data_IF_900384568558
#
_entry.id   IF_900384568558
#
_cell.length_a   1.000
_cell.length_b   1.000
_cell.length_c   1.000
_cell.angle_alpha   90.00
_cell.angle_beta   90.00
_cell.angle_gamma   90.00
#
_symmetry.space_group_name_H-M   'P 1'
#
loop_
_entity.id
_entity.type
_entity.pdbx_description
1 polymer ?
#
# COMPACT_ATOMS: atom_id res chain seq x y z
N UNK A 1 -25.99 10.71 -16.89
CA UNK A 1 -25.53 9.40 -16.26
C UNK A 1 -24.82 9.53 -14.97
N UNK A 2 -25.48 9.31 -13.52
CA UNK A 2 -25.30 9.87 -12.36
C UNK A 2 -24.11 8.77 -11.82
N UNK A 3 -23.10 9.26 -11.60
CA UNK A 3 -21.96 8.58 -11.12
C UNK A 3 -22.51 8.79 -9.79
N UNK A 4 -22.68 7.19 -9.09
CA UNK A 4 -22.88 6.95 -7.44
C UNK A 4 -21.79 7.15 -7.09
N UNK A 5 -22.15 7.49 -6.20
CA UNK A 5 -20.73 7.84 -4.89
C UNK A 5 -21.05 6.72 -3.83
N UNK A 6 -20.15 5.70 -4.23
CA UNK A 6 -20.00 4.75 -2.91
C UNK A 6 -19.22 5.18 -1.79
N UNK A 7 -20.04 4.70 -0.50
CA UNK A 7 -19.07 4.82 0.67
C UNK A 7 -19.35 3.39 1.26
N UNK A 8 -17.87 3.09 1.66
CA UNK A 8 -18.39 2.02 2.81
C UNK A 8 -17.43 2.01 3.86
N UNK A 9 -18.08 1.79 5.03
CA UNK A 9 -17.15 1.87 6.24
C UNK A 9 -16.99 0.42 6.89
N UNK A 10 -15.69 0.09 7.38
CA UNK A 10 -15.94 -0.83 8.59
C UNK A 10 -15.19 -0.52 9.36
N UNK A 11 -15.05 -1.38 10.42
CA UNK A 11 -14.80 -0.85 12.44
C UNK A 11 -14.62 -2.10 12.57
N UNK A 12 -13.88 -2.92 13.25
CA UNK A 12 -13.75 -4.04 13.81
C UNK A 12 -12.42 -4.69 14.81
N UNK A 13 -12.73 -5.71 15.06
CA UNK A 13 -11.59 -6.34 16.17
C UNK A 13 -11.42 -7.66 14.72
N UNK A 14 -9.87 -7.90 15.09
CA UNK A 14 -8.74 -8.85 14.57
C UNK A 14 -8.13 -9.66 15.27
N UNK A 15 -8.12 -11.02 15.00
CA UNK A 15 -6.95 -11.86 15.76
C UNK A 15 -5.52 -12.50 14.77
N UNK A 16 -4.54 -12.24 15.34
CA UNK A 16 -4.00 -12.62 13.60
C UNK A 16 -2.69 -13.19 14.43
N UNK A 17 -2.31 -14.42 13.95
CA UNK A 17 -1.45 -14.96 14.54
C UNK A 17 -0.45 -15.31 13.41
N UNK A 18 0.58 -15.11 13.72
CA UNK A 18 2.00 -15.08 13.00
C UNK A 18 3.17 -16.54 13.34
N UNK A 19 3.51 -17.57 12.14
CA UNK A 19 4.31 -18.38 12.48
C UNK A 19 5.19 -18.38 11.37
N UNK A 20 6.53 -18.27 11.36
CA UNK A 20 7.01 -17.86 10.24
C UNK A 20 8.52 -18.98 9.84
N UNK A 21 8.44 -19.93 9.18
CA UNK A 21 9.22 -20.77 8.74
C UNK A 21 9.92 -20.34 7.58
N UNK A 22 11.32 -20.62 7.85
CA UNK A 22 12.45 -20.03 6.55
C UNK A 22 12.74 -21.30 5.77
N UNK A 23 11.99 -21.30 4.82
CA UNK A 23 12.01 -22.09 3.24
C UNK A 23 13.90 -21.61 2.77
N UNK A 24 14.64 -20.61 2.90
CA UNK A 24 15.97 -20.91 2.16
C UNK A 24 16.88 -20.55 3.51
N UNK A 25 17.87 -21.54 3.53
CA UNK A 25 19.10 -21.10 4.20
C UNK A 25 20.34 -21.08 3.41
N UNK A 26 20.24 -19.12 3.81
CA UNK A 26 21.58 -19.00 2.88
C UNK A 26 22.83 -18.82 4.05
N UNK A 27 23.67 -19.26 4.07
CA UNK A 27 24.67 -19.83 5.05
C UNK A 27 25.27 -18.38 5.78
N UNK A 28 24.45 -17.43 6.51
CA UNK A 28 24.59 -16.14 7.25
C UNK A 28 24.09 -16.16 8.50
N UNK A 29 24.74 -16.68 9.66
CA UNK A 29 24.60 -17.50 11.08
C UNK A 29 24.07 -16.23 11.81
N UNK A 30 22.88 -15.05 11.18
CA UNK A 30 22.47 -14.20 11.74
C UNK A 30 20.79 -14.16 10.85
N UNK A 31 20.53 -15.53 11.11
CA UNK A 31 18.77 -15.41 11.21
C UNK A 31 18.21 -14.89 12.16
N UNK A 32 17.40 -14.12 12.23
CA UNK A 32 16.42 -13.53 12.94
C UNK A 32 15.40 -14.46 13.05
N UNK A 33 15.00 -15.04 14.08
CA UNK A 33 14.45 -16.34 14.13
C UNK A 33 13.37 -15.15 15.11
N UNK A 34 12.34 -14.81 13.96
CA UNK A 34 11.40 -14.31 14.42
C UNK A 34 10.14 -15.07 15.10
N UNK A 35 10.36 -14.85 16.43
CA UNK A 35 9.52 -15.84 17.07
C UNK A 35 7.77 -15.83 16.96
N UNK A 36 6.97 -16.78 16.68
CA UNK A 36 5.62 -16.55 16.69
C UNK A 36 5.10 -15.99 18.35
N UNK A 37 4.21 -15.18 16.72
CA UNK A 37 3.68 -13.66 17.41
C UNK A 37 1.51 -13.72 17.21
N UNK A 38 1.51 -13.59 18.49
CA UNK A 38 -0.01 -13.19 18.36
C UNK A 38 -1.03 -12.10 18.47
N UNK A 39 -1.36 -11.36 17.65
CA UNK A 39 -1.77 -9.89 17.62
C UNK A 39 -3.26 -9.90 17.84
N UNK A 40 -3.84 -8.82 18.41
CA UNK A 40 -4.91 -8.20 18.33
C UNK A 40 -5.20 -6.88 18.05
N UNK A 41 -6.12 -6.90 17.52
CA UNK A 41 -5.79 -5.20 16.73
C UNK A 41 -7.63 -4.37 16.42
N UNK A 42 -7.21 -3.54 16.65
CA UNK A 42 -8.50 -3.01 16.44
C UNK A 42 -8.50 -2.03 15.24
N UNK A 43 -9.87 -2.40 14.03
CA UNK A 43 -9.24 -1.48 13.03
C UNK A 43 -11.04 -0.55 12.69
N UNK A 44 -10.48 0.67 11.27
CA UNK A 44 -11.33 0.96 10.90
C UNK A 44 -11.24 1.57 9.66
N UNK A 45 -11.75 1.51 8.92
CA UNK A 45 -11.35 1.90 7.87
C UNK A 45 -12.70 2.85 6.76
N UNK A 46 -12.32 3.28 5.24
CA UNK A 46 -13.25 4.07 5.49
C UNK A 46 -12.89 4.33 3.63
N UNK A 47 -13.66 3.51 2.72
CA UNK A 47 -13.72 3.50 1.32
C UNK A 47 -14.66 4.70 0.55
N UNK A 48 -14.51 5.69 -0.42
CA UNK A 48 -15.26 6.99 -0.82
C UNK A 48 -14.85 6.11 -2.60
N UNK A 49 -15.91 6.06 -3.29
CA UNK A 49 -15.18 5.75 -4.87
C UNK A 49 -16.42 6.10 -5.66
N UNK A 50 -15.78 6.83 -6.67
CA UNK A 50 -17.17 7.10 -7.92
C UNK A 50 -16.46 7.57 -9.18
N UNK A 51 -15.28 6.32 -9.31
CA UNK A 51 -15.40 6.02 -10.57
C UNK A 51 -16.17 4.87 -11.83
N UNK A 52 -15.98 5.21 -13.13
CA UNK A 52 -17.11 5.07 -13.69
C UNK A 52 -17.29 3.39 -14.13
N UNK A 53 -15.85 2.95 -13.98
CA UNK A 53 -16.12 1.63 -14.18
C UNK A 53 -15.12 0.79 -13.11
N UNK A 54 -14.67 -0.59 -12.54
CA UNK A 54 -13.79 -1.30 -11.83
C UNK A 54 -12.36 -1.33 -12.61
N UNK A 55 -12.85 -1.73 -13.85
CA UNK A 55 -11.40 -1.87 -14.23
C UNK A 55 -11.70 -0.71 -15.42
N UNK A 56 -10.06 -0.49 -16.13
CA UNK A 56 -9.96 0.97 -17.01
C UNK A 56 -11.18 2.13 -16.73
N UNK A 57 -10.83 2.43 -15.47
CA UNK A 57 -11.84 3.77 -15.25
C UNK A 57 -11.50 4.85 -16.32
N UNK A 58 -12.48 5.70 -16.97
CA UNK A 58 -11.87 6.88 -17.85
C UNK A 58 -12.21 8.13 -16.70
N UNK A 59 -12.81 8.09 -15.54
CA UNK A 59 -13.31 9.66 -14.68
C UNK A 59 -13.72 8.70 -13.65
N UNK A 60 -13.18 9.81 -12.30
CA UNK A 60 -13.42 9.71 -10.96
C UNK A 60 -12.89 9.63 -10.13
N UNK A 61 -12.75 9.19 -8.88
CA UNK A 61 -11.59 9.48 -7.75
C UNK A 61 -12.08 7.94 -6.83
N UNK A 62 -10.86 7.62 -5.96
CA UNK A 62 -10.96 6.82 -5.55
C UNK A 62 -10.06 7.04 -4.15
N UNK A 63 -11.03 7.07 -3.13
CA UNK A 63 -10.26 7.64 -1.78
C UNK A 63 -10.71 6.37 -0.56
N UNK A 64 -8.90 5.90 0.13
CA UNK A 64 -9.48 4.51 0.76
C UNK A 64 -8.64 5.29 2.22
N UNK A 65 -8.90 5.39 3.16
CA UNK A 65 -8.31 5.62 4.83
C UNK A 65 -8.60 4.22 5.45
N UNK A 66 -7.29 4.06 5.90
CA UNK A 66 -7.79 2.80 7.16
C UNK A 66 -6.88 3.10 7.90
N UNK A 67 -7.03 2.50 9.80
CA UNK A 67 -6.41 2.67 10.65
C UNK A 67 -6.34 1.69 11.08
N UNK A 68 -5.38 0.95 12.19
CA UNK A 68 -5.32 0.06 12.83
C UNK A 68 -4.32 0.35 14.47
N UNK A 69 -5.09 -0.39 14.94
CA UNK A 69 -3.71 -0.10 16.22
C UNK A 69 -3.89 -1.95 17.19
N UNK A 70 -2.61 -2.53 16.86
CA UNK A 70 -2.21 -3.19 17.29
C UNK A 70 -1.61 -3.67 18.75
N UNK A 71 -2.02 -4.82 19.38
CA UNK A 71 -1.94 -5.24 20.63
C UNK A 71 -1.40 -6.38 20.73
N UNK A 72 -0.84 -6.98 21.94
CA UNK A 72 -0.62 -8.75 22.02
C UNK A 72 -1.91 -9.22 23.27
N UNK A 73 -2.19 -7.87 23.97
CA UNK A 73 -3.36 -8.33 25.25
C UNK A 73 -4.63 -7.52 25.16
N UNK A 74 -4.81 -6.51 24.05
CA UNK A 74 -5.86 -5.90 24.13
C UNK A 74 -5.73 -4.28 24.21
N UNK A 75 -4.54 -4.32 25.19
CA UNK A 75 -4.23 -2.87 26.06
C UNK A 75 -2.90 -2.45 25.12
N UNK A 76 -2.21 -3.59 25.28
CA UNK A 76 -0.55 -3.06 25.50
C UNK A 76 0.26 -3.98 24.34
N UNK A 77 1.47 -3.57 23.97
CA UNK A 77 2.14 -4.57 22.93
C UNK A 77 3.49 -4.41 23.90
N UNK A 78 4.13 -5.97 24.22
CA UNK A 78 5.41 -6.05 24.42
C UNK A 78 5.93 -5.34 25.73
N UNK A 79 4.50 -5.42 26.91
CA UNK A 79 4.88 -4.30 28.10
C UNK A 79 4.78 -3.13 27.91
N UNK A 80 4.46 -2.43 26.84
CA UNK A 80 4.85 -0.93 26.05
C UNK A 80 3.64 -0.63 25.71
N UNK A 81 3.19 0.58 25.32
CA UNK A 81 2.36 1.10 24.26
C UNK A 81 1.86 0.51 23.20
N UNK A 82 0.97 0.08 22.94
CA UNK A 82 0.61 0.09 21.42
C UNK A 82 0.61 0.67 19.85
N UNK A 83 1.38 -0.02 19.54
CA UNK A 83 1.66 0.78 17.51
C UNK A 83 0.25 0.90 16.96
N UNK A 84 0.20 1.90 16.49
CA UNK A 84 -0.93 2.17 14.96
C UNK A 84 -0.24 2.25 13.91
N UNK A 85 -1.17 1.84 12.94
CA UNK A 85 -0.58 1.79 11.30
C UNK A 85 -1.93 2.82 11.06
N UNK A 86 -1.40 3.63 10.13
CA UNK A 86 -2.56 4.56 9.31
C UNK A 86 -1.85 4.28 7.79
N UNK A 87 -2.97 4.28 7.10
CA UNK A 87 -3.14 4.12 5.59
C UNK A 87 -3.72 5.00 5.16
N UNK A 88 -3.40 5.73 3.76
CA UNK A 88 -4.47 6.12 2.71
C UNK A 88 -3.82 6.18 1.43
N UNK A 89 -4.75 6.00 0.81
CA UNK A 89 -5.01 5.44 -0.70
C UNK A 89 -5.84 6.74 -1.64
N UNK A 90 -4.98 7.44 -2.62
CA UNK A 90 -5.72 8.25 -3.74
C UNK A 90 -5.27 8.12 -4.70
N UNK A 91 -6.31 7.74 -5.93
CA UNK A 91 -6.10 7.57 -6.56
C UNK A 91 -7.69 8.73 -7.66
N UNK A 92 -7.31 9.63 -9.01
CA UNK A 92 -7.91 10.06 -9.46
C UNK A 92 -7.97 9.45 -11.24
N UNK A 93 -8.77 9.78 -12.24
CA UNK A 93 -8.44 9.54 -13.38
C UNK A 93 -8.69 10.86 -14.51
N UNK A 94 -8.29 11.22 -15.00
CA UNK A 94 -8.39 13.12 -15.24
C UNK A 94 -8.23 12.63 -17.44
N UNK A 95 -9.10 12.43 -17.84
CA UNK A 95 -9.40 12.23 -19.49
C UNK A 95 -8.61 13.43 -20.25
N UNK A 96 -7.62 13.05 -20.57
CA UNK A 96 -7.09 14.17 -21.69
C UNK A 96 -8.51 14.20 -22.69
N UNK A 97 -8.10 13.42 -23.33
CA UNK A 97 -8.70 12.87 -24.35
C UNK A 97 -9.83 11.66 -24.70
N UNK A 98 -10.59 11.47 -25.71
CA UNK A 98 -10.90 10.12 -26.05
C UNK A 98 -10.36 9.04 -25.68
N UNK A 99 -9.06 8.99 -25.75
CA UNK A 99 -7.88 7.64 -25.73
C UNK A 99 -7.07 7.82 -25.12
N UNK A 100 -6.63 9.20 -24.41
CA UNK A 100 -5.59 9.35 -23.57
C UNK A 100 -6.45 9.78 -22.12
N UNK A 101 -5.48 9.24 -20.86
CA UNK A 101 -6.30 9.16 -19.55
C UNK A 101 -4.78 9.43 -18.85
N UNK A 102 -4.74 10.56 -17.88
CA UNK A 102 -3.80 11.06 -16.79
C UNK A 102 -4.24 10.01 -15.66
N UNK A 103 -3.27 9.41 -15.22
CA UNK A 103 -4.07 8.56 -13.45
C UNK A 103 -2.89 9.01 -12.54
N UNK A 104 -3.35 10.29 -11.75
CA UNK A 104 -2.83 10.76 -10.44
C UNK A 104 -2.84 9.36 -9.46
N UNK A 105 -2.05 8.97 -8.87
CA UNK A 105 -2.52 8.44 -7.68
C UNK A 105 -1.27 9.25 -6.47
N UNK A 106 -2.09 8.96 -4.79
CA UNK A 106 -0.44 8.68 -4.03
C UNK A 106 -1.24 8.21 -2.59
N UNK A 107 -0.31 7.52 -2.26
CA UNK A 107 -0.65 6.61 -1.31
C UNK A 107 0.53 6.16 -0.10
N UNK A 108 -0.09 5.75 0.54
CA UNK A 108 0.98 5.81 1.92
C UNK A 108 0.59 5.46 3.00
N UNK A 109 1.64 4.11 4.11
CA UNK A 109 1.32 3.70 5.05
C UNK A 109 2.36 4.42 6.10
N UNK A 110 1.80 4.20 7.69
CA UNK A 110 2.82 4.75 8.61
C UNK A 110 2.59 4.38 9.81
N UNK A 111 3.26 3.30 10.31
CA UNK A 111 3.43 2.91 11.61
C UNK A 111 3.81 4.08 12.74
N UNK A 112 3.47 4.09 14.04
CA UNK A 112 3.47 4.97 14.39
C UNK A 112 3.60 4.43 15.99
N UNK A 113 4.66 4.34 16.61
CA UNK A 113 5.10 3.18 18.15
C UNK A 113 6.21 3.51 18.14
N UNK A 114 6.46 2.82 19.54
CA UNK A 114 8.18 3.42 19.83
C UNK A 114 8.81 1.29 19.31
N UNK A 115 7.53 0.05 19.49
CA UNK A 115 8.20 -0.98 19.16
C UNK A 115 7.20 -1.56 17.86
N UNK A 116 7.55 -1.50 17.00
CA UNK A 116 6.63 -2.01 15.59
C UNK A 116 6.92 -3.51 15.58
N UNK A 117 6.22 -4.31 14.89
CA UNK A 117 6.38 -5.84 14.75
C UNK A 117 6.39 -5.75 13.18
N UNK A 118 7.88 -7.03 13.23
CA UNK A 118 7.90 -7.23 11.68
C UNK A 118 6.82 -7.49 11.10
N UNK A 119 5.85 -8.53 11.14
CA UNK A 119 4.94 -8.71 10.16
C UNK A 119 4.07 -7.57 9.56
N UNK A 120 3.98 -5.96 10.29
CA UNK A 120 3.19 -5.43 10.06
C UNK A 120 4.03 -3.95 9.62
N UNK A 121 5.14 -4.31 8.87
CA UNK A 121 6.09 -3.18 8.44
C UNK A 121 5.62 -3.15 6.99
N UNK A 122 5.78 -2.36 6.28
CA UNK A 122 5.58 -1.92 4.82
C UNK A 122 6.38 -2.31 3.81
N UNK A 123 5.70 -2.72 3.08
CA UNK A 123 6.68 -3.74 1.75
C UNK A 123 6.61 -2.51 0.79
N UNK A 124 7.74 -2.35 0.03
CA UNK A 124 7.86 -1.55 -1.34
C UNK A 124 7.94 -2.88 -2.01
N UNK A 125 7.05 -2.47 -3.32
CA UNK A 125 7.67 -3.19 -4.75
C UNK A 125 6.30 -3.94 -5.27
N UNK A 126 6.38 -4.43 -6.43
CA UNK A 126 5.69 -4.91 -7.48
C UNK A 126 4.71 -3.63 -8.00
N UNK A 127 3.86 -4.02 -8.56
CA UNK A 127 2.63 -3.35 -9.32
C UNK A 127 1.35 -3.06 -8.78
N UNK A 128 1.32 -4.25 -8.08
CA UNK A 128 -0.30 -4.04 -6.68
C UNK A 128 -0.68 -4.03 -5.67
N UNK A 129 -1.39 -3.59 -4.96
CA UNK A 129 -1.13 -3.46 -3.65
C UNK A 129 -1.72 -4.71 -3.02
N UNK A 130 -1.33 -5.21 -2.17
CA UNK A 130 -1.59 -6.19 -1.29
C UNK A 130 -1.27 -7.48 -1.95
N UNK A 131 -0.64 -7.89 -2.92
CA UNK A 131 -0.85 -9.27 -3.69
C UNK A 131 0.07 -10.16 -2.96
N UNK A 132 1.36 -9.91 -2.06
CA UNK A 132 1.56 -11.04 -1.40
C UNK A 132 1.85 -10.48 -0.18
N UNK A 133 1.94 -9.40 0.18
CA UNK A 133 1.84 -9.01 2.04
C UNK A 133 0.59 -8.13 1.95
N UNK A 134 -0.38 -7.70 2.79
CA UNK A 134 -1.54 -6.65 3.28
C UNK A 134 -1.29 -5.26 3.24
N UNK A 135 0.02 -5.39 3.52
CA UNK A 135 0.64 -4.02 3.57
C UNK A 135 1.78 -3.72 2.89
N UNK A 136 1.56 -4.32 1.24
CA UNK A 136 2.19 -4.33 0.06
C UNK A 136 1.84 -2.91 -0.62
N UNK A 137 2.67 -2.08 -0.81
CA UNK A 137 2.86 -0.68 -1.20
C UNK A 137 3.73 -0.99 -3.10
N UNK A 138 2.98 -0.86 -3.94
CA UNK A 138 3.05 -0.79 -5.03
C UNK A 138 4.25 0.35 -5.83
N UNK A 139 5.51 -0.37 -6.44
CA UNK A 139 6.27 0.78 -6.64
C UNK A 139 6.85 0.26 -8.23
N UNK A 140 6.77 0.37 -9.32
CA UNK A 140 6.97 -0.05 -10.47
C UNK A 140 8.84 0.38 -10.89
N UNK A 141 9.54 -0.69 -11.04
CA UNK A 141 11.13 -0.95 -11.03
C UNK A 141 11.27 -1.28 -10.32
N UNK A 142 10.64 -1.77 -8.81
CA UNK A 142 11.48 -2.16 -7.33
C UNK A 142 10.44 -3.98 -7.73
N UNK A 143 11.65 -4.97 -7.67
CA UNK A 143 10.85 -6.34 -7.13
C UNK A 143 9.50 -5.91 -6.06
N UNK A 144 9.50 -7.34 -6.18
CA UNK A 144 8.01 -7.84 -4.92
C UNK A 144 8.88 -7.44 -3.54
N UNK A 145 8.56 -6.78 -2.39
CA UNK A 145 9.28 -6.69 -1.40
C UNK A 145 9.93 -6.66 -1.04
N UNK A 146 10.56 -5.80 -1.85
CA UNK A 146 12.19 -5.53 -1.19
C UNK A 146 12.68 -4.63 -0.93
N UNK A 147 12.10 -3.89 -0.40
CA UNK A 147 11.91 -3.16 0.62
C UNK A 147 10.93 -3.12 1.45
N UNK A 148 11.95 -2.54 3.10
CA UNK A 148 10.41 -2.64 4.17
C UNK A 148 11.02 -1.84 4.57
N UNK A 149 9.75 -1.13 5.63
CA UNK A 149 10.00 0.07 6.42
C UNK A 149 9.19 0.57 7.10
N UNK A 150 9.05 1.23 8.26
CA UNK A 150 7.95 2.10 8.92
C UNK A 150 6.76 2.77 8.18
N UNK A 151 7.50 3.45 7.99
CA UNK A 151 6.82 4.73 6.91
C UNK A 151 7.19 4.89 5.93
N UNK A 152 6.23 4.49 4.57
CA UNK A 152 6.55 4.71 3.08
C UNK A 152 5.02 5.67 2.63
N UNK A 153 5.59 6.82 1.22
CA UNK A 153 4.88 7.57 0.91
C UNK A 153 5.11 7.21 -0.70
N UNK A 154 3.93 7.26 -1.28
CA UNK A 154 4.28 7.54 -2.92
C UNK A 154 3.41 8.24 -3.57
N UNK A 155 4.33 8.80 -4.43
CA UNK A 155 3.37 9.86 -5.39
C UNK A 155 3.75 8.73 -6.89
N UNK A 156 2.51 8.36 -7.44
CA UNK A 156 2.54 7.57 -8.74
C UNK A 156 1.97 8.44 -9.95
N UNK A 157 2.35 8.60 -10.84
CA UNK A 157 1.74 9.39 -11.95
C UNK A 157 1.60 7.88 -13.21
N UNK A 158 0.80 7.73 -13.56
CA UNK A 158 0.29 6.65 -15.03
C UNK A 158 -0.34 7.32 -16.30
N UNK A 159 0.09 7.55 -17.12
CA UNK A 159 -0.39 7.77 -18.40
C UNK A 159 -1.16 6.73 -19.36
N UNK A 160 -2.14 6.56 -19.60
CA UNK A 160 -2.61 5.35 -19.85
C UNK A 160 -3.17 5.79 -21.66
N UNK A 161 -2.52 5.11 -22.90
CA UNK A 161 -3.29 5.28 -24.09
C UNK A 161 -3.86 4.24 -24.63
N UNK A 162 -5.29 4.22 -24.95
CA UNK A 162 -6.23 3.61 -25.98
C UNK A 162 -5.24 3.69 -27.17
N UNK A 163 -4.91 2.43 -28.10
CA UNK A 163 -4.32 2.27 -29.33
C UNK A 163 -5.99 1.95 -29.84
N UNK A 164 -6.36 0.72 -30.04
CA UNK A 164 -7.27 0.24 -30.75
C UNK A 164 -8.24 -0.70 -30.38
N UNK A 165 -9.20 -0.71 -29.94
CA UNK A 165 -10.51 -1.83 -29.25
C UNK A 165 -9.89 -1.65 -27.92
N UNK A 166 -9.82 -2.55 -27.42
CA UNK A 166 -9.77 -2.79 -25.89
C UNK A 166 -8.48 -3.13 -25.79
N UNK A 167 -6.97 -2.28 -26.77
CA UNK A 167 -5.75 -2.38 -25.86
C UNK A 167 -5.48 -0.83 -25.62
N UNK A 168 -4.51 -1.12 -24.44
CA UNK A 168 -3.91 -0.06 -24.24
C UNK A 168 -2.47 0.00 -23.87
N UNK A 169 -1.56 0.67 -23.86
CA UNK A 169 -0.72 1.42 -23.35
C UNK A 169 -0.27 1.99 -22.24
N UNK A 170 0.31 1.50 -21.42
CA UNK A 170 0.69 2.44 -19.70
C UNK A 170 2.13 2.77 -19.89
N UNK A 171 2.25 4.10 -19.37
CA UNK A 171 3.45 4.32 -18.75
C UNK A 171 3.51 4.98 -17.14
N UNK A 172 3.99 4.23 -16.58
CA UNK A 172 4.04 4.50 -15.58
C UNK A 172 5.28 5.07 -14.82
N UNK A 173 5.23 6.24 -13.56
CA UNK A 173 6.95 7.21 -13.08
C UNK A 173 6.10 7.12 -11.55
N UNK A 174 7.02 6.89 -10.62
CA UNK A 174 6.74 6.86 -9.22
C UNK A 174 7.77 7.39 -8.83
N UNK A 175 7.50 8.29 -7.71
CA UNK A 175 8.60 9.02 -6.79
C UNK A 175 8.08 8.60 -5.06
N UNK A 176 8.51 8.10 -4.33
CA UNK A 176 8.82 7.99 -2.72
C UNK A 176 9.60 7.98 -2.04
N UNK A 177 9.08 8.02 -0.83
CA UNK A 177 9.88 8.23 0.51
C UNK A 177 10.03 7.48 1.72
N UNK A 178 10.97 6.78 2.55
CA UNK A 178 10.25 5.80 3.52
C UNK A 178 11.64 6.35 4.24
N UNK A 179 11.18 5.74 5.51
CA UNK A 179 12.03 5.91 7.17
C UNK A 179 11.51 4.85 7.68
N UNK A 180 12.46 4.49 8.65
CA UNK A 180 12.15 3.89 10.00
C UNK A 180 11.26 4.79 11.14
N UNK A 181 11.58 6.26 11.01
CA UNK A 181 10.21 7.12 11.83
C UNK A 181 9.10 7.67 11.01
N UNK A 182 8.09 7.79 12.14
CA UNK A 182 7.35 9.03 10.58
C UNK A 182 7.32 10.30 10.99
N UNK A 183 8.21 10.79 11.76
CA UNK A 183 8.34 12.43 12.17
C UNK A 183 9.65 12.52 11.69
N UNK A 184 10.76 11.80 11.01
CA UNK A 184 11.47 12.19 9.85
C UNK A 184 11.34 11.58 8.57
N UNK A 185 9.89 11.42 8.33
CA UNK A 185 10.14 10.55 7.28
C UNK A 185 10.46 11.43 5.69
N UNK A 186 10.44 13.08 5.95
CA UNK A 186 11.07 13.85 4.73
C UNK A 186 12.49 13.99 4.84
N UNK A 187 13.10 13.47 5.47
CA UNK A 187 14.60 13.46 5.33
C UNK A 187 15.40 11.80 5.71
N UNK A 188 14.44 11.02 5.00
CA UNK A 188 14.36 9.89 4.75
C UNK A 188 15.07 9.03 3.11
N UNK A 189 15.09 7.87 2.82
CA UNK A 189 15.16 7.84 1.46
C UNK A 189 14.35 8.00 0.38
N UNK A 190 14.56 7.98 -0.66
CA UNK A 190 13.96 8.56 -1.99
C UNK A 190 13.66 7.56 -2.96
N UNK A 191 13.07 7.45 -3.49
CA UNK A 191 12.86 5.98 -4.38
C UNK A 191 12.39 6.80 -5.69
N UNK A 192 13.19 6.29 -7.14
CA UNK A 192 12.36 6.61 -7.80
C UNK A 192 12.23 5.62 -9.49
N UNK A 193 11.26 5.19 -9.81
CA UNK A 193 11.17 4.24 -10.64
C UNK A 193 9.77 4.45 -11.73
N UNK A 194 9.57 3.38 -13.04
CA UNK A 194 9.11 3.33 -14.07
C UNK A 194 8.59 2.46 -14.57
N UNK A 195 7.32 2.33 -15.18
CA UNK A 195 7.36 0.99 -16.17
C UNK A 195 6.63 1.06 -17.18
N UNK A 196 6.76 0.57 -18.26
CA UNK A 196 5.91 0.41 -19.42
C UNK A 196 5.03 -1.04 -19.36
N UNK A 197 3.81 -0.71 -19.85
CA UNK A 197 3.16 -1.50 -20.02
C UNK A 197 2.03 -1.74 -21.10
N UNK A 198 1.60 -2.96 -21.25
CA UNK A 198 0.61 -3.22 -22.20
C UNK A 198 -0.71 -4.10 -21.33
N UNK A 199 -1.99 -3.68 -21.83
CA UNK A 199 -3.44 -4.22 -21.57
C UNK A 199 -4.41 -4.58 -22.21
N UNK A 200 -5.18 -5.44 -21.99
CA UNK A 200 -6.04 -5.67 -22.81
C UNK A 200 -7.60 -5.75 -21.96
N UNK A 201 -8.54 -5.40 -22.21
CA UNK A 201 -9.68 -5.18 -21.08
C UNK A 201 -10.92 -5.95 -22.64
#
# INVERSE_FOLDING_TARGET
DMNWLSFKGKAGLRCEYFNYNSFLYTGSDELYTVKPEGFFSYFASAHLETLDRRYFPNRGVSLEADYSLYTDNFVKYNGSSPFSAIGLKFMTVCPISSRLSLLPAFYGRVLIGGNTAFPFLNAIGGETFGRYLSQQLPFAGINHVEILDNSVVVARLQLRQRIAGNNYITLTGNYGIHNNDFFHLLEGKSLWGGSLGYAYN
#
